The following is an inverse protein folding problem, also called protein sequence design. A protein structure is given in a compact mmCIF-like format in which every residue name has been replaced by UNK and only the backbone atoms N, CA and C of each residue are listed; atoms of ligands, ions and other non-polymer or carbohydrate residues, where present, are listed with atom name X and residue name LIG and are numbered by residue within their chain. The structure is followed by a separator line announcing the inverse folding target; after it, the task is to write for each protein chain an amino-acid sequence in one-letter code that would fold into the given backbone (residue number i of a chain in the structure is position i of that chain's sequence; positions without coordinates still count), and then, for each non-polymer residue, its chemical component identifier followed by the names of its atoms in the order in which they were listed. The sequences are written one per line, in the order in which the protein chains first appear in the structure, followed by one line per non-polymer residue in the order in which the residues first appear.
data_IF_271496569307
#
_entry.id   IF_271496569307
#
_cell.length_a   1.000
_cell.length_b   1.000
_cell.length_c   1.000
_cell.angle_alpha   90.00
_cell.angle_beta   90.00
_cell.angle_gamma   90.00
#
_symmetry.space_group_name_H-M   'P 1'
#
loop_
_entity.id
_entity.type
_entity.pdbx_description
1 polymer ?
#
# COMPACT_ATOMS: atom_id res chain seq x y z
N UNK A 1 -11.42 -9.16 -9.48
CA UNK A 1 -10.09 -10.25 -9.18
C UNK A 1 -9.68 -9.72 -7.21
N UNK A 2 -9.72 -10.35 -6.52
CA UNK A 2 -9.75 -9.94 -5.27
C UNK A 2 -8.29 -10.43 -4.51
N UNK A 3 -7.54 -10.14 -3.95
CA UNK A 3 -5.67 -10.30 -3.07
C UNK A 3 -6.25 -10.80 -2.20
N UNK A 4 -7.42 -10.32 -0.99
CA UNK A 4 -7.47 -10.90 0.12
C UNK A 4 -7.29 -12.51 0.56
N UNK A 5 -7.53 -13.35 -0.34
CA UNK A 5 -7.31 -15.17 -0.54
C UNK A 5 -6.62 -14.95 -0.57
N UNK A 6 -5.21 -14.95 -0.97
CA UNK A 6 -4.00 -15.03 -1.70
C UNK A 6 -3.22 -14.48 -0.32
N UNK A 7 -3.50 -13.63 0.29
CA UNK A 7 -2.77 -12.91 1.72
C UNK A 7 -2.90 -13.70 2.74
N UNK A 8 -4.27 -14.40 3.20
CA UNK A 8 -4.33 -15.53 3.54
C UNK A 8 -3.90 -16.69 3.49
N UNK A 9 -3.54 -17.31 2.54
CA UNK A 9 -2.28 -18.25 2.27
C UNK A 9 -0.96 -17.60 2.10
N UNK A 10 -0.84 -17.75 3.75
CA UNK A 10 0.88 -17.36 4.26
C UNK A 10 2.02 -18.17 2.80
N UNK A 11 2.11 -17.25 1.82
CA UNK A 11 2.81 -18.26 0.60
C UNK A 11 4.10 -17.38 1.38
N UNK A 12 5.32 -18.56 1.45
CA UNK A 12 6.20 -17.81 1.95
C UNK A 12 7.32 -16.83 1.09
N UNK A 13 7.06 -17.01 -0.07
CA UNK A 13 7.28 -16.29 -1.29
C UNK A 13 6.30 -14.49 -1.79
N UNK A 14 5.14 -14.59 -0.40
CA UNK A 14 5.13 -13.53 -0.76
C UNK A 14 5.52 -11.67 -0.54
N UNK A 15 5.14 -10.47 -1.31
CA UNK A 15 5.87 -9.38 -0.70
C UNK A 15 5.36 -9.37 0.45
N UNK A 16 6.52 -9.08 1.02
CA UNK A 16 6.54 -8.37 2.49
C UNK A 16 6.36 -6.50 3.17
N UNK A 17 6.58 -6.42 2.20
CA UNK A 17 6.58 -4.91 1.59
C UNK A 17 5.87 -4.37 1.09
N UNK A 18 4.87 -3.44 1.36
CA UNK A 18 3.58 -2.81 0.76
C UNK A 18 3.29 -1.25 0.83
N UNK A 19 3.25 -0.54 -0.40
CA UNK A 19 3.43 0.79 0.17
C UNK A 19 1.29 1.00 -0.58
N UNK A 20 0.46 1.65 0.47
CA UNK A 20 -0.42 1.89 -0.80
C UNK A 20 -1.08 3.60 -0.04
N UNK A 21 -1.17 3.89 -1.59
CA UNK A 21 -1.82 5.45 -1.65
C UNK A 21 -3.19 5.52 -2.17
N UNK A 22 -4.66 6.06 -1.95
CA UNK A 22 -5.57 6.76 -2.25
C UNK A 22 -6.17 8.11 -1.22
N UNK A 23 -6.61 8.86 -2.91
CA UNK A 23 -7.14 10.30 -2.41
C UNK A 23 -8.57 10.06 -1.27
N UNK A 24 -8.12 11.34 -0.53
CA UNK A 24 -9.81 11.52 0.35
C UNK A 24 -11.01 11.94 -0.38
N UNK A 25 -10.53 12.50 -1.51
CA UNK A 25 -11.52 12.95 -2.59
C UNK A 25 -11.56 11.70 -3.76
N UNK A 26 -11.14 10.37 -3.62
CA UNK A 26 -11.17 9.75 -4.15
C UNK A 26 -12.57 8.87 -4.23
N UNK A 27 -13.83 8.86 -5.21
CA UNK A 27 -14.90 8.20 -4.84
C UNK A 27 -15.37 7.00 -5.64
N UNK A 28 -14.13 6.63 -6.45
CA UNK A 28 -14.23 5.24 -7.14
C UNK A 28 -13.96 3.90 -6.19
N UNK A 29 -13.93 4.05 -5.17
CA UNK A 29 -14.47 3.06 -4.38
C UNK A 29 -14.39 3.84 -2.70
N UNK A 30 -14.89 2.89 -1.82
CA UNK A 30 -14.87 3.12 -0.30
C UNK A 30 -13.27 3.15 -0.02
N UNK A 31 -12.71 4.04 1.02
CA UNK A 31 -11.79 4.11 1.41
C UNK A 31 -11.67 3.08 2.49
N UNK A 32 -12.78 2.22 3.07
CA UNK A 32 -12.74 0.82 3.59
C UNK A 32 -12.13 -0.29 2.98
N UNK A 33 -11.85 -0.01 1.73
CA UNK A 33 -11.09 -1.08 0.64
C UNK A 33 -9.64 -1.43 0.81
N UNK A 34 -9.13 0.65 0.86
CA UNK A 34 -8.03 0.75 1.49
C UNK A 34 -7.15 -0.16 2.84
N UNK A 35 -8.48 0.62 4.18
CA UNK A 35 -8.29 0.18 5.35
C UNK A 35 -8.17 -1.36 5.68
N UNK A 36 -8.92 -2.24 4.73
CA UNK A 36 -9.23 -3.60 5.30
C UNK A 36 -7.91 -3.78 4.97
N UNK A 37 -7.39 -3.70 3.81
CA UNK A 37 -6.10 -4.46 2.91
C UNK A 37 -4.77 -4.05 3.58
N UNK A 38 -4.43 -2.93 4.11
CA UNK A 38 -3.74 -2.59 4.98
C UNK A 38 -3.51 -3.17 6.15
N UNK A 39 -4.76 -3.11 7.15
CA UNK A 39 -5.02 -3.62 8.74
C UNK A 39 -4.73 -5.13 8.13
N UNK A 40 -5.22 -5.87 7.23
CA UNK A 40 -4.99 -7.24 7.06
C UNK A 40 -3.38 -7.85 6.70
N UNK A 41 -2.29 -6.84 5.92
CA UNK A 41 -1.17 -7.08 5.75
C UNK A 41 -0.69 -7.10 7.24
N UNK A 42 -0.74 -5.77 7.95
CA UNK A 42 -0.23 -5.42 9.39
C UNK A 42 -0.40 -6.56 9.82
N UNK A 43 -1.55 -7.77 10.44
CA UNK A 43 -1.96 -8.53 11.41
C UNK A 43 -1.59 -9.59 10.48
N UNK A 44 -0.60 -9.64 9.44
CA UNK A 44 0.65 -10.73 8.92
C UNK A 44 1.90 -10.45 9.34
N UNK A 45 1.97 -9.27 10.04
CA UNK A 45 3.54 -8.93 10.14
C UNK A 45 4.03 -8.12 8.82
N UNK A 46 3.32 -7.87 8.04
CA UNK A 46 4.33 -7.27 7.20
C UNK A 46 4.53 -6.16 7.43
N UNK A 47 5.28 -5.36 6.81
CA UNK A 47 6.05 -3.68 6.31
C UNK A 47 4.99 -2.74 5.93
N UNK A 48 3.85 -2.45 6.66
CA UNK A 48 3.11 -1.34 5.39
C UNK A 48 3.24 -0.10 5.39
N UNK A 49 3.33 0.63 4.65
CA UNK A 49 3.35 2.27 4.22
C UNK A 49 1.74 2.32 3.95
N UNK A 50 0.89 2.38 4.76
CA UNK A 50 -0.57 3.12 4.09
C UNK A 50 -0.80 4.48 4.35
N UNK A 51 -1.03 5.74 3.46
CA UNK A 51 -1.27 6.97 3.68
C UNK A 51 -2.41 7.41 2.79
N UNK A 52 -3.33 8.37 2.87
CA UNK A 52 -4.43 9.04 2.81
C UNK A 52 -4.07 10.22 1.76
N UNK A 53 -3.94 10.87 0.53
CA UNK A 53 -3.73 11.98 0.14
C UNK A 53 -4.78 13.02 0.66
N UNK A 54 -4.32 13.60 1.38
CA UNK A 54 -5.51 15.25 1.67
C UNK A 54 -5.87 15.62 0.03
N UNK A 55 -7.09 15.65 0.44
CA UNK A 55 -7.62 16.36 -1.20
C UNK A 55 -7.61 15.74 -2.79
N UNK A 56 -6.52 14.43 -2.34
CA UNK A 56 -6.41 13.77 -3.57
C UNK A 56 -7.65 13.34 -4.32
N UNK A 57 -7.93 13.23 -5.80
CA UNK A 57 -8.87 12.48 -6.00
C UNK A 57 -8.42 11.50 -6.67
N UNK A 58 -9.34 10.23 -7.56
CA UNK A 58 -8.86 9.24 -8.29
C UNK A 58 -7.25 9.65 -9.39
N UNK A 59 -6.36 9.01 -8.39
CA UNK A 59 -5.49 9.51 -9.00
C UNK A 59 -3.99 8.48 -8.46
N UNK A 60 -2.57 8.57 -9.43
CA UNK A 60 -1.38 7.66 -8.97
C UNK A 60 -0.45 8.95 -8.82
N UNK A 61 0.69 8.63 -8.54
CA UNK A 61 2.39 9.17 -8.55
C UNK A 61 2.29 10.42 -7.72
N UNK A 62 1.03 11.20 -7.19
CA UNK A 62 1.31 12.39 -6.19
C UNK A 62 2.55 12.82 -5.72
N UNK A 63 2.79 11.56 -4.57
CA UNK A 63 3.89 11.29 -4.33
C UNK A 63 5.13 10.66 -4.29
N UNK A 64 5.60 10.65 -5.88
CA UNK A 64 6.78 10.31 -6.19
C UNK A 64 7.89 10.29 -5.54
N UNK A 65 8.45 11.22 -5.63
CA UNK A 65 9.69 11.61 -4.84
C UNK A 65 9.83 10.54 -3.70
N UNK A 66 8.92 10.43 -2.55
CA UNK A 66 9.06 9.76 -1.40
C UNK A 66 8.52 8.10 -1.75
N UNK A 67 7.98 7.85 -2.91
CA UNK A 67 7.46 6.62 -3.89
C UNK A 67 9.02 5.85 -3.82
N UNK A 68 10.21 6.49 -4.64
CA UNK A 68 11.50 6.88 -4.88
C UNK A 68 12.40 5.84 -3.48
N UNK A 69 12.38 7.36 -2.70
CA UNK A 69 13.25 7.00 -1.12
C UNK A 69 12.57 5.96 -0.95
N UNK A 70 11.24 5.62 -0.51
CA UNK A 70 10.87 4.39 0.00
C UNK A 70 11.41 2.71 -0.60
N UNK A 71 11.28 2.82 -2.18
CA UNK A 71 11.97 1.83 -2.83
C UNK A 71 13.61 2.18 -2.21
N UNK A 72 14.27 2.91 -2.33
CA UNK A 72 15.86 2.71 -1.81
C UNK A 72 15.99 2.41 -0.68
N UNK A 73 14.89 2.89 0.48
CA UNK A 73 14.64 2.16 1.92
C UNK A 73 14.44 0.82 1.82
N UNK A 74 13.58 0.15 0.94
CA UNK A 74 13.08 -1.34 1.37
C UNK A 74 14.02 -2.20 0.57
N UNK A 75 15.28 -1.52 -0.58
CA UNK A 75 16.05 -2.44 -0.91
C UNK A 75 17.25 -1.93 -0.61
N UNK A 76 17.77 -1.10 -0.02
CA UNK A 76 18.99 -0.97 0.56
C UNK A 76 19.64 -0.09 -0.62
N UNK A 77 19.02 0.12 -1.53
CA UNK A 77 20.01 1.17 -2.75
C UNK A 77 20.09 2.39 -2.66
N UNK A 78 21.06 2.53 -3.10
CA UNK A 78 22.17 3.63 -2.57
C UNK A 78 22.80 4.09 -3.85
N UNK A 79 21.91 5.49 -5.08
CA UNK A 79 22.19 6.02 -5.96
C UNK A 79 23.71 6.64 -5.52
#
# INVERSE_FOLDING_TARGET
MNPMPFLAKANPRRAQHWRIRVGTKDSDTSRTVVGDLAAKLENFGDDVDVAMHRDGGHGANEDTADFIQWIAKVTGHKA
#
